data_IF_487427344605
#
_entry.id   IF_487427344605
#
_cell.length_a   1.000
_cell.length_b   1.000
_cell.length_c   1.000
_cell.angle_alpha   90.00
_cell.angle_beta   90.00
_cell.angle_gamma   90.00
#
_symmetry.space_group_name_H-M   'P 1'
#
loop_
_entity.id
_entity.type
_entity.pdbx_description
1 polymer ?
#
# COMPACT_ATOMS: atom_id res chain seq x y z
N UNK A 1 -51.16 -41.36 -15.88
CA UNK A 1 -51.49 -40.32 -15.06
C UNK A 1 -51.36 -38.80 -16.27
N UNK A 2 -52.02 -37.84 -16.15
CA UNK A 2 -51.79 -36.98 -17.21
C UNK A 2 -50.87 -36.00 -16.06
N UNK A 3 -49.82 -35.85 -17.16
CA UNK A 3 -48.94 -34.19 -16.52
C UNK A 3 -50.00 -33.21 -16.87
N UNK A 4 -50.15 -32.50 -15.58
CA UNK A 4 -50.44 -31.53 -15.93
C UNK A 4 -49.69 -29.88 -16.09
N UNK A 5 -49.15 -29.86 -17.00
CA UNK A 5 -47.51 -28.88 -17.83
C UNK A 5 -48.63 -27.51 -17.81
N UNK A 6 -47.86 -26.81 -17.34
CA UNK A 6 -47.66 -25.66 -17.03
C UNK A 6 -47.33 -25.12 -18.16
N UNK A 7 -45.79 -25.54 -19.51
CA UNK A 7 -45.44 -25.10 -20.18
C UNK A 7 -45.56 -23.64 -21.35
N UNK A 8 -46.58 -23.00 -21.28
CA UNK A 8 -46.83 -21.94 -21.85
C UNK A 8 -47.66 -20.74 -20.78
N UNK A 9 -47.91 -21.24 -19.57
CA UNK A 9 -49.04 -20.25 -18.57
C UNK A 9 -48.24 -19.22 -17.65
N UNK A 10 -48.56 -18.16 -17.33
CA UNK A 10 -47.78 -17.39 -16.64
C UNK A 10 -48.11 -17.29 -15.48
N UNK A 11 -47.27 -17.64 -14.39
CA UNK A 11 -47.20 -17.40 -12.93
C UNK A 11 -47.56 -16.12 -11.98
N UNK A 12 -48.67 -15.57 -12.16
CA UNK A 12 -49.03 -13.85 -11.35
C UNK A 12 -48.74 -14.37 -9.56
N UNK A 13 -48.62 -13.22 -9.01
CA UNK A 13 -48.62 -12.79 -7.49
C UNK A 13 -48.41 -13.78 -6.50
N UNK A 14 -47.24 -14.51 -7.12
CA UNK A 14 -46.13 -15.02 -6.35
C UNK A 14 -45.48 -14.11 -5.42
N UNK A 15 -45.49 -14.84 -3.79
CA UNK A 15 -44.64 -13.91 -2.77
C UNK A 15 -43.40 -13.82 -2.97
N UNK A 16 -42.72 -12.93 -2.08
CA UNK A 16 -41.44 -13.52 -1.88
C UNK A 16 -41.07 -14.21 -1.53
N UNK A 17 -39.49 -15.15 -1.81
CA UNK A 17 -39.35 -16.17 -1.66
C UNK A 17 -38.67 -16.00 0.10
N UNK A 18 -38.84 -17.58 0.70
CA UNK A 18 -38.51 -17.14 2.37
C UNK A 18 -37.35 -18.89 2.10
N UNK A 19 -37.88 -20.04 1.62
CA UNK A 19 -36.96 -21.10 1.55
C UNK A 19 -36.33 -21.22 0.11
N UNK A 20 -34.69 -21.85 0.06
CA UNK A 20 -34.28 -21.69 -1.07
C UNK A 20 -35.06 -22.62 -2.18
N UNK A 21 -36.40 -23.15 -1.83
CA UNK A 21 -36.18 -23.57 -3.05
C UNK A 21 -37.83 -23.09 -3.79
N UNK A 22 -37.88 -21.97 -3.37
CA UNK A 22 -39.53 -21.27 -3.21
C UNK A 22 -39.20 -20.34 -4.77
N UNK A 23 -40.21 -20.35 -5.62
CA UNK A 23 -39.92 -19.42 -6.94
C UNK A 23 -39.87 -17.96 -6.50
N UNK A 24 -39.41 -17.21 -7.30
CA UNK A 24 -38.99 -15.89 -7.27
C UNK A 24 -39.24 -15.32 -8.01
N UNK A 25 -40.29 -13.85 -8.10
CA UNK A 25 -40.22 -12.88 -8.69
C UNK A 25 -39.29 -12.42 -9.81
N UNK A 26 -39.02 -11.85 -11.14
CA UNK A 26 -38.28 -11.52 -11.55
C UNK A 26 -37.61 -10.15 -10.67
N UNK A 27 -39.02 -8.94 -10.46
CA UNK A 27 -38.45 -7.99 -9.94
C UNK A 27 -37.74 -8.42 -8.57
N UNK A 28 -37.97 -9.38 -7.58
CA UNK A 28 -37.33 -9.69 -6.73
C UNK A 28 -35.37 -10.01 -6.99
N UNK A 29 -35.09 -10.63 -8.24
CA UNK A 29 -34.14 -10.97 -8.36
C UNK A 29 -33.37 -10.17 -8.94
N UNK A 30 -34.12 -9.03 -9.64
CA UNK A 30 -33.19 -7.79 -10.32
C UNK A 30 -33.30 -7.12 -8.93
N UNK A 31 -33.93 -6.46 -8.03
CA UNK A 31 -33.57 -5.88 -7.14
C UNK A 31 -32.18 -6.29 -6.30
N UNK A 32 -31.63 -7.61 -6.30
CA UNK A 32 -30.48 -8.57 -5.54
C UNK A 32 -29.47 -8.08 -6.24
N UNK A 33 -29.88 -8.09 -7.90
CA UNK A 33 -28.44 -8.02 -8.66
C UNK A 33 -28.51 -6.59 -8.64
N UNK A 34 -29.25 -5.47 -8.35
CA UNK A 34 -28.85 -3.90 -8.04
C UNK A 34 -28.43 -3.84 -6.70
N UNK A 35 -28.80 -4.57 -5.96
CA UNK A 35 -27.75 -4.15 -4.33
C UNK A 35 -26.24 -4.90 -4.77
N UNK A 36 -26.62 -5.57 -5.39
CA UNK A 36 -25.26 -6.73 -5.19
C UNK A 36 -24.24 -5.87 -6.41
N UNK A 37 -24.47 -5.53 -6.74
CA UNK A 37 -23.75 -4.41 -8.50
C UNK A 37 -23.51 -3.29 -7.67
N UNK A 38 -24.59 -2.29 -6.64
CA UNK A 38 -23.92 -1.12 -6.13
C UNK A 38 -22.68 -1.22 -5.15
N UNK A 39 -23.02 -2.71 -4.11
CA UNK A 39 -21.94 -3.02 -3.20
C UNK A 39 -20.58 -3.23 -3.69
N UNK A 40 -20.52 -3.99 -4.73
CA UNK A 40 -19.36 -4.53 -5.33
C UNK A 40 -18.63 -3.11 -6.43
N UNK A 41 -19.50 -1.98 -6.70
CA UNK A 41 -18.64 -0.74 -7.18
C UNK A 41 -18.64 -0.17 -5.91
N UNK A 42 -19.08 0.15 -4.69
CA UNK A 42 -18.74 0.41 -3.63
C UNK A 42 -17.22 0.17 -2.75
N UNK A 43 -17.26 -1.30 -2.56
CA UNK A 43 -15.69 -2.08 -2.56
C UNK A 43 -15.02 -1.56 -3.33
N UNK A 44 -15.18 -1.62 -4.88
CA UNK A 44 -14.02 -1.12 -5.49
C UNK A 44 -13.23 0.43 -5.51
N UNK A 45 -14.52 1.13 -4.86
CA UNK A 45 -13.93 2.91 -4.69
C UNK A 45 -12.46 2.38 -3.45
N UNK A 46 -12.80 1.86 -2.29
CA UNK A 46 -11.94 1.38 -1.30
C UNK A 46 -11.20 0.53 -1.18
N UNK A 47 -10.73 -0.50 -2.26
CA UNK A 47 -9.91 -1.44 -3.01
C UNK A 47 -8.87 -0.48 -2.92
N UNK A 48 -7.36 -1.03 -2.97
CA UNK A 48 -6.49 -0.94 -4.08
C UNK A 48 -6.51 -1.37 -4.88
N UNK A 49 -6.27 -0.80 -6.28
CA UNK A 49 -6.43 -1.45 -7.45
C UNK A 49 -5.09 -2.13 -8.62
N UNK A 50 -5.03 -2.83 -9.14
CA UNK A 50 -3.69 -2.60 -9.84
C UNK A 50 -3.60 -1.57 -11.15
N UNK A 51 -2.42 -0.94 -11.23
CA UNK A 51 -2.23 -0.24 -12.04
C UNK A 51 -1.89 -0.78 -13.61
N UNK A 52 -1.72 -0.19 -14.99
CA UNK A 52 -1.47 -0.52 -16.29
C UNK A 52 -0.23 -1.75 -16.54
N UNK A 53 0.66 -1.20 -15.03
CA UNK A 53 1.68 -2.59 -15.10
C UNK A 53 1.79 -3.35 -13.92
N UNK A 54 0.25 -3.75 -12.91
CA UNK A 54 0.22 -4.86 -12.11
C UNK A 54 0.44 -4.46 -11.23
N UNK A 55 0.92 -3.00 -10.65
CA UNK A 55 1.52 -3.12 -9.23
C UNK A 55 0.03 -2.57 -8.45
N UNK A 56 0.00 -2.45 -7.15
CA UNK A 56 -1.25 -2.25 -6.60
C UNK A 56 -0.86 -0.30 -6.65
N UNK A 57 -1.45 0.37 -6.87
CA UNK A 57 -1.93 1.42 -6.97
C UNK A 57 -3.55 2.22 -5.91
N UNK A 58 -2.88 3.18 -5.08
CA UNK A 58 -3.42 3.87 -3.98
C UNK A 58 -5.00 4.83 -4.80
N UNK A 59 -4.26 5.18 -5.94
CA UNK A 59 -5.31 6.54 -6.76
C UNK A 59 -5.00 7.70 -5.92
N UNK A 60 -3.81 7.96 -5.75
CA UNK A 60 -3.24 8.82 -4.82
C UNK A 60 -3.93 9.39 -3.67
N UNK A 61 -4.67 8.02 -2.89
CA UNK A 61 -5.15 8.27 -1.39
C UNK A 61 -3.86 7.83 -0.49
N UNK A 62 -4.29 8.23 0.95
CA UNK A 62 -3.23 8.02 2.08
C UNK A 62 -3.28 6.61 2.36
N UNK A 63 -2.66 5.45 2.64
CA UNK A 63 -2.51 4.48 3.15
C UNK A 63 -2.37 4.33 4.44
N UNK A 64 -3.18 4.32 5.89
CA UNK A 64 -2.98 4.19 7.05
C UNK A 64 -3.09 2.99 7.68
N UNK A 65 -2.56 3.30 8.75
CA UNK A 65 -2.63 1.95 9.85
C UNK A 65 -1.47 1.11 9.15
N UNK A 66 -0.24 1.27 8.58
CA UNK A 66 0.68 0.86 8.34
C UNK A 66 1.36 0.35 9.37
N UNK A 67 2.03 -1.23 9.61
CA UNK A 67 2.64 -1.32 10.86
C UNK A 67 4.24 -1.13 10.73
N UNK A 68 5.05 -1.13 11.23
CA UNK A 68 6.52 -0.68 11.36
C UNK A 68 6.67 -2.01 10.76
N UNK A 69 7.86 -2.15 9.26
CA UNK A 69 8.01 -3.76 8.42
C UNK A 69 8.91 -4.19 9.27
N UNK A 70 8.93 -5.41 9.54
CA UNK A 70 9.46 -6.74 9.98
C UNK A 70 10.57 -7.23 9.06
N UNK A 71 9.67 -7.52 7.62
CA UNK A 71 10.89 -7.99 6.60
C UNK A 71 11.10 -7.03 5.78
N UNK A 72 12.19 -7.19 5.13
CA UNK A 72 13.40 -6.65 3.88
C UNK A 72 11.96 -5.80 3.04
N UNK A 73 11.07 -6.66 2.92
CA UNK A 73 9.77 -6.25 1.27
C UNK A 73 9.16 -5.80 1.93
N UNK A 74 8.65 -5.20 2.88
CA UNK A 74 7.62 -4.37 3.34
C UNK A 74 7.62 -3.13 3.57
N UNK A 75 6.17 -2.48 3.09
CA UNK A 75 5.94 -0.95 2.96
C UNK A 75 6.71 -0.44 4.19
N UNK A 76 7.31 0.61 4.56
CA UNK A 76 7.49 1.35 5.66
C UNK A 76 6.57 2.41 5.68
N UNK A 77 6.38 3.11 7.09
CA UNK A 77 5.80 4.03 8.02
C UNK A 77 6.17 5.12 7.68
N UNK A 78 5.53 6.44 7.78
CA UNK A 78 6.30 7.75 7.70
C UNK A 78 7.58 7.70 9.62
N UNK A 79 6.77 7.11 10.37
CA UNK A 79 6.99 7.16 11.48
C UNK A 79 8.28 6.30 11.83
N UNK A 80 8.58 4.83 11.46
CA UNK A 80 9.38 4.24 11.41
C UNK A 80 10.29 4.98 10.36
N UNK A 81 10.00 5.24 9.34
CA UNK A 81 11.17 6.23 8.39
C UNK A 81 12.01 7.30 8.80
N UNK A 82 10.92 7.97 9.75
CA UNK A 82 11.70 9.32 10.16
C UNK A 82 12.97 8.59 11.59
N UNK A 83 12.50 7.67 12.35
CA UNK A 83 13.27 7.59 13.32
C UNK A 83 14.73 6.48 12.77
N UNK A 84 14.44 5.88 11.50
CA UNK A 84 15.82 5.13 11.31
C UNK A 84 16.30 5.44 10.18
N UNK A 85 15.94 6.42 9.37
CA UNK A 85 16.79 6.76 8.35
C UNK A 85 17.60 8.73 8.80
N UNK A 86 18.54 8.60 7.93
CA UNK A 86 18.72 10.17 7.80
C UNK A 86 17.73 10.95 7.39
N UNK A 87 17.77 12.50 7.82
CA UNK A 87 16.74 13.05 7.71
C UNK A 87 17.31 14.47 7.17
N UNK A 88 17.00 15.12 6.01
CA UNK A 88 17.67 16.47 5.64
C UNK A 88 17.00 17.36 5.71
N UNK A 89 17.75 18.34 6.70
CA UNK A 89 17.26 20.02 6.98
C UNK A 89 18.25 21.01 6.66
N UNK A 90 17.72 22.08 6.24
CA UNK A 90 18.22 22.87 5.58
C UNK A 90 18.89 22.70 4.59
N UNK A 91 19.24 21.36 4.21
CA UNK A 91 20.70 21.41 3.20
C UNK A 91 21.53 20.57 3.54
N UNK A 92 21.25 20.32 5.06
CA UNK A 92 21.99 18.95 5.89
C UNK A 92 21.44 18.08 6.62
N UNK A 93 21.97 16.89 6.21
CA UNK A 93 21.98 15.50 6.83
C UNK A 93 22.16 15.37 8.39
N UNK A 94 20.94 15.15 9.41
CA UNK A 94 21.31 15.12 10.10
C UNK A 94 21.53 13.65 10.69
N UNK A 95 22.84 13.51 11.14
CA UNK A 95 23.42 12.12 11.49
C UNK A 95 22.52 11.22 12.76
N UNK A 96 21.78 12.13 13.54
CA UNK A 96 21.41 11.62 15.32
C UNK A 96 22.64 11.21 16.13
N UNK A 97 22.68 11.87 16.17
CA UNK A 97 24.21 11.72 17.20
C UNK A 97 24.87 10.14 16.70
N UNK A 98 24.54 9.77 15.57
CA UNK A 98 25.04 8.20 15.41
C UNK A 98 26.62 8.63 15.36
N UNK A 99 27.44 7.48 15.18
CA UNK A 99 28.96 7.68 14.72
C UNK A 99 29.07 7.56 12.91
N UNK A 100 29.14 8.52 12.24
CA UNK A 100 29.72 7.99 11.18
C UNK A 100 30.76 7.11 10.70
N UNK A 101 30.74 5.87 10.28
CA UNK A 101 31.97 5.22 10.45
C UNK A 101 32.45 4.26 9.01
N UNK A 102 33.60 3.89 8.86
CA UNK A 102 33.86 3.34 7.33
C UNK A 102 33.98 4.33 6.51
N UNK A 103 33.95 5.64 6.54
CA UNK A 103 34.21 6.75 5.64
C UNK A 103 35.73 6.06 4.67
N UNK A 104 35.34 5.88 3.36
CA UNK A 104 36.64 6.38 2.20
C UNK A 104 37.18 7.03 2.72
N UNK A 105 38.58 7.30 2.16
CA UNK A 105 39.75 8.07 2.32
C UNK A 105 38.59 9.45 1.22
N UNK A 106 38.44 10.81 1.57
CA UNK A 106 37.92 11.67 0.65
C UNK A 106 39.11 11.63 -0.04
N UNK A 107 37.70 11.83 -1.74
CA UNK A 107 38.70 12.13 -3.15
C UNK A 107 38.69 13.84 -3.42
N UNK A 108 37.91 14.12 -3.19
CA UNK A 108 36.84 16.01 -3.58
C UNK A 108 36.90 16.54 -2.60
N UNK A 109 37.26 18.03 -2.97
CA UNK A 109 37.50 18.98 -1.88
C UNK A 109 36.37 19.03 -1.09
N UNK A 110 34.81 18.82 -0.84
CA UNK A 110 34.19 18.83 -0.24
C UNK A 110 33.90 17.17 0.33
N UNK A 111 34.77 16.33 0.35
CA UNK A 111 33.83 15.23 1.01
C UNK A 111 34.27 14.74 2.30
N UNK A 112 33.82 14.36 3.19
CA UNK A 112 34.01 14.03 4.50
C UNK A 112 35.30 13.46 4.70
N UNK A 113 36.27 13.83 5.58
CA UNK A 113 37.38 13.35 5.66
C UNK A 113 37.46 12.50 7.41
N UNK A 114 38.21 11.47 7.24
CA UNK A 114 38.01 10.66 8.22
C UNK A 114 39.25 11.29 9.16
N UNK A 115 39.43 10.43 10.55
CA UNK A 115 40.84 11.63 11.42
C UNK A 115 41.98 10.52 10.90
N UNK A 116 42.21 9.65 10.75
CA UNK A 116 43.35 8.68 9.52
C UNK A 116 43.79 9.12 8.56
N UNK A 117 42.87 9.87 7.96
CA UNK A 117 43.44 10.56 7.11
C UNK A 117 44.00 12.11 7.35
N UNK A 118 43.29 13.03 8.02
CA UNK A 118 43.72 13.92 8.73
C UNK A 118 45.14 14.16 9.23
N UNK A 119 45.06 13.09 9.96
CA UNK A 119 46.37 12.68 11.36
C UNK A 119 47.33 12.50 9.78
N UNK A 120 47.08 11.92 8.83
CA UNK A 120 48.36 11.44 7.97
C UNK A 120 48.55 13.20 7.11
N UNK A 121 47.91 13.68 6.97
CA UNK A 121 47.96 14.75 5.81
C UNK A 121 48.59 15.98 7.04
N UNK A 122 48.23 15.85 8.23
CA UNK A 122 49.19 17.01 9.09
C UNK A 122 50.32 16.45 9.78
N UNK A 123 50.59 15.49 10.05
CA UNK A 123 51.69 15.04 10.84
C UNK A 123 53.14 15.14 9.74
N UNK A 124 52.41 15.80 8.52
CA UNK A 124 54.07 15.82 7.52
C UNK A 124 54.25 17.24 7.54
N UNK A 125 53.06 18.26 8.46
CA UNK A 125 52.98 19.92 8.86
C UNK A 125 54.47 19.90 9.64
N UNK A 126 54.48 19.34 10.64
CA UNK A 126 54.63 19.78 12.26
C UNK A 126 56.61 19.22 11.80
N UNK A 127 57.04 19.05 11.09
CA UNK A 127 58.49 19.57 10.87
C UNK A 127 59.05 20.90 9.90
N UNK A 128 58.94 22.27 11.35
CA UNK A 128 59.59 23.03 10.84
C UNK A 128 60.50 23.82 12.24
#
# INVERSE_FOLDING_TARGET
MMANDIEKKRLKNVIEPIDISDSATKSYVDSIQVDLKSKMVEFQKRSLVHSEHGDFDARGKAIGNVKDPVHDMNIVNKQYFEKNALTLSEGIYDVKSIPLKHLPNPQDKNDAAHKQYVDKKTKNLIIC
#
